data_IF_588501127029
#
_entry.id   IF_588501127029
#
_cell.length_a   1.000
_cell.length_b   1.000
_cell.length_c   1.000
_cell.angle_alpha   90.00
_cell.angle_beta   90.00
_cell.angle_gamma   90.00
#
_symmetry.space_group_name_H-M   'P 1'
#
loop_
_entity.id
_entity.type
_entity.pdbx_description
1 polymer ?
#
# COMPACT_ATOMS: atom_id res chain seq x y z
N UNK A 1 -14.49 -6.85 20.94
CA UNK A 1 -14.73 -7.41 19.45
C UNK A 1 -14.33 -6.48 18.72
N UNK A 2 -14.02 -6.89 17.54
CA UNK A 2 -13.76 -6.72 16.14
C UNK A 2 -14.78 -5.32 15.95
N UNK A 3 -14.58 -3.99 15.77
CA UNK A 3 -15.15 -2.75 15.42
C UNK A 3 -15.42 -2.81 14.15
N UNK A 4 -16.23 -2.53 13.08
CA UNK A 4 -16.36 -2.18 11.93
C UNK A 4 -15.00 -1.40 11.56
N UNK A 5 -14.83 -0.52 11.87
CA UNK A 5 -13.57 0.62 11.77
C UNK A 5 -12.03 -0.26 12.28
N UNK A 6 -12.36 -0.85 13.16
CA UNK A 6 -10.62 -1.82 13.17
C UNK A 6 -10.67 -2.80 11.47
N UNK A 7 -11.69 -3.42 11.15
CA UNK A 7 -11.64 -4.25 10.39
C UNK A 7 -11.47 -3.36 8.59
N UNK A 8 -11.86 -2.18 8.57
CA UNK A 8 -11.37 -1.99 7.30
C UNK A 8 -10.30 -1.14 7.60
N UNK A 9 -9.52 -0.64 8.88
CA UNK A 9 -8.16 0.20 8.71
C UNK A 9 -7.24 -1.54 8.67
N UNK A 10 -7.49 -2.35 8.96
CA UNK A 10 -6.75 -4.06 8.71
C UNK A 10 -7.02 -4.33 6.78
N UNK A 11 -7.93 -4.36 6.40
CA UNK A 11 -7.87 -3.75 5.08
C UNK A 11 -6.93 -2.79 3.99
N UNK A 12 -7.13 -1.90 4.52
CA UNK A 12 -6.15 -0.50 4.27
C UNK A 12 -4.89 -0.94 4.12
N UNK A 13 -4.47 -1.54 5.72
CA UNK A 13 -3.37 -2.22 5.90
C UNK A 13 -2.75 -3.30 4.80
N UNK A 14 -3.58 -3.81 5.16
CA UNK A 14 -3.39 -5.25 3.57
C UNK A 14 -2.94 -4.92 2.27
N UNK A 15 -3.79 -3.62 1.55
CA UNK A 15 -3.63 -2.49 0.26
C UNK A 15 -2.07 -2.05 0.67
N UNK A 16 -1.66 -1.41 1.84
CA UNK A 16 -0.43 -1.05 1.58
C UNK A 16 0.73 -2.11 1.69
N UNK A 17 0.61 -3.03 2.32
CA UNK A 17 1.44 -4.33 2.17
C UNK A 17 1.63 -4.66 0.86
N UNK A 18 0.11 -5.15 0.28
CA UNK A 18 0.59 -5.12 -1.59
C UNK A 18 1.46 -4.26 -2.01
N UNK A 19 0.52 -2.61 -1.73
CA UNK A 19 1.82 -2.10 -2.75
C UNK A 19 3.09 -2.16 -2.66
N UNK A 20 3.88 -2.37 -1.29
CA UNK A 20 4.95 -2.50 -1.13
C UNK A 20 5.59 -3.89 -1.76
N UNK A 21 4.81 -5.21 -1.54
CA UNK A 21 5.04 -6.52 -2.31
C UNK A 21 5.46 -6.32 -3.41
N UNK A 22 4.72 -5.39 -4.81
CA UNK A 22 5.04 -5.61 -5.96
C UNK A 22 6.47 -5.00 -6.68
N UNK A 23 6.68 -4.14 -5.99
CA UNK A 23 8.31 -3.53 -6.22
C UNK A 23 9.32 -4.62 -5.47
N UNK A 24 9.45 -5.40 -4.53
CA UNK A 24 9.59 -6.26 -3.85
C UNK A 24 9.74 -7.79 -4.81
N UNK A 25 8.90 -8.04 -5.08
CA UNK A 25 8.53 -9.00 -5.52
C UNK A 25 9.69 -9.23 -7.34
N UNK A 26 10.06 -7.83 -7.87
CA UNK A 26 10.69 -7.48 -8.83
C UNK A 26 12.45 -7.05 -8.04
N UNK A 27 12.67 -7.49 -6.85
CA UNK A 27 14.18 -7.50 -6.43
C UNK A 27 14.25 -5.92 -5.87
N UNK A 28 13.19 -4.84 -6.21
CA UNK A 28 13.49 -3.81 -5.17
C UNK A 28 12.86 -3.28 -4.33
N UNK A 29 14.23 -2.71 -3.43
CA UNK A 29 13.90 -2.26 -2.06
C UNK A 29 13.30 -1.03 -2.01
N UNK A 30 11.94 -0.25 -2.16
CA UNK A 30 11.64 0.95 -2.37
C UNK A 30 10.80 1.25 -0.94
N UNK A 31 10.68 2.13 -0.92
CA UNK A 31 10.19 2.70 0.46
C UNK A 31 9.26 4.14 -0.02
N UNK A 32 9.12 4.21 -1.36
CA UNK A 32 7.98 5.16 -1.61
C UNK A 32 6.20 5.22 -1.98
N UNK A 33 6.37 4.04 -1.45
CA UNK A 33 4.49 3.56 -1.03
C UNK A 33 3.93 4.83 -0.01
N UNK A 34 4.38 5.08 0.91
CA UNK A 34 3.61 6.35 1.61
C UNK A 34 3.48 7.55 0.79
N UNK A 35 5.14 7.85 0.32
CA UNK A 35 4.47 8.91 -0.79
C UNK A 35 3.08 8.66 -2.19
N UNK A 36 3.28 8.08 -2.31
CA UNK A 36 2.22 7.76 -3.39
C UNK A 36 0.75 8.10 -2.84
N UNK A 37 1.03 7.03 -1.61
CA UNK A 37 -0.84 6.85 -0.41
C UNK A 37 -0.96 8.46 -0.32
N UNK A 38 -0.36 9.24 0.43
CA UNK A 38 0.17 10.39 0.59
C UNK A 38 -0.84 11.51 -0.65
N UNK A 39 -0.06 11.44 -1.74
CA UNK A 39 -0.68 12.24 -3.12
C UNK A 39 -2.35 11.58 -2.99
N UNK A 40 -2.50 10.37 -3.27
CA UNK A 40 -3.46 10.36 -3.22
C UNK A 40 -4.93 10.30 -2.77
N UNK A 41 -4.55 9.96 -1.35
CA UNK A 41 -5.14 10.61 -0.35
C UNK A 41 -5.54 12.32 -0.16
N UNK A 42 -4.39 13.11 -0.37
CA UNK A 42 -4.39 14.72 -0.23
C UNK A 42 -5.69 15.13 -2.06
N UNK A 43 -4.87 14.30 -3.06
CA UNK A 43 -5.79 14.67 -4.30
C UNK A 43 -7.40 14.61 -3.94
N UNK A 44 -7.78 13.67 -3.34
CA UNK A 44 -9.30 13.33 -2.69
C UNK A 44 -9.91 14.29 -2.01
N UNK A 45 -8.63 13.99 -1.28
CA UNK A 45 -9.42 15.88 -0.08
C UNK A 45 -9.40 16.95 -0.56
N UNK A 46 -8.32 17.20 -1.57
CA UNK A 46 -8.31 18.59 -2.71
C UNK A 46 -10.26 18.43 -4.00
N UNK A 47 -10.31 17.79 -4.47
CA UNK A 47 -11.01 17.56 -5.13
C UNK A 47 -12.38 17.12 -4.75
N UNK A 48 -12.85 16.64 -3.01
CA UNK A 48 -14.14 16.70 -2.47
C UNK A 48 -14.24 17.80 -2.10
N UNK A 49 -13.36 18.51 -1.16
CA UNK A 49 -13.09 19.59 -0.19
C UNK A 49 -13.08 20.94 -0.67
N UNK A 50 -12.07 21.69 -1.22
CA UNK A 50 -11.49 22.58 -1.89
C UNK A 50 -12.11 22.87 -3.12
N UNK A 51 -12.01 22.19 -4.12
CA UNK A 51 -12.51 22.57 -5.15
C UNK A 51 -14.12 22.10 -5.48
N UNK A 52 -14.59 21.47 -4.99
CA UNK A 52 -15.98 21.34 -4.84
C UNK A 52 -16.10 20.53 -6.02
N UNK A 53 -15.49 19.99 -7.28
CA UNK A 53 -15.72 19.47 -8.50
C UNK A 53 -16.51 18.25 -8.50
N UNK A 54 -16.28 17.88 -7.27
CA UNK A 54 -16.77 16.01 -6.92
C UNK A 54 -17.93 16.46 -5.84
N UNK A 55 -18.26 17.63 -5.18
CA UNK A 55 -18.34 18.31 -4.49
C UNK A 55 -19.87 17.39 -3.79
N UNK A 56 -19.96 17.06 -2.95
CA UNK A 56 -20.76 16.08 -2.46
C UNK A 56 -22.55 17.27 -1.92
N UNK A 57 -23.03 16.57 -2.52
CA UNK A 57 -24.64 17.35 -2.43
C UNK A 57 -24.88 18.04 -0.71
N UNK A 58 -25.92 18.98 -0.33
CA UNK A 58 -25.73 19.40 0.22
C UNK A 58 -25.80 18.66 1.72
N UNK A 59 -25.46 17.59 1.72
CA UNK A 59 -25.72 16.80 2.58
C UNK A 59 -24.01 16.16 3.42
N UNK A 60 -23.48 16.67 2.42
CA UNK A 60 -22.11 16.49 3.05
C UNK A 60 -22.00 14.83 2.20
N UNK A 61 -22.72 13.72 2.12
CA UNK A 61 -22.36 12.95 1.32
C UNK A 61 -22.04 12.85 0.03
N UNK A 62 -20.75 11.89 -0.53
CA UNK A 62 -19.81 11.98 -2.09
C UNK A 62 -20.97 11.05 -2.50
N UNK A 63 -21.57 11.16 -3.71
CA UNK A 63 -21.90 10.19 -5.06
C UNK A 63 -21.18 9.05 -5.09
N UNK A 64 -21.01 7.57 -5.31
CA UNK A 64 -20.55 6.47 -5.69
C UNK A 64 -20.08 7.05 -6.67
N UNK A 65 -20.40 7.50 -7.73
CA UNK A 65 -19.66 7.95 -9.22
C UNK A 65 -18.03 8.82 -9.24
N UNK A 66 -18.45 9.76 -8.18
CA UNK A 66 -17.32 10.67 -7.85
C UNK A 66 -16.14 9.86 -6.70
N UNK A 67 -16.55 8.97 -6.39
CA UNK A 67 -15.77 8.51 -5.59
C UNK A 67 -14.89 7.28 -6.63
N UNK A 68 -15.74 6.68 -7.76
CA UNK A 68 -14.86 5.91 -8.78
C UNK A 68 -13.87 6.82 -9.74
N UNK A 69 -14.22 8.46 -9.78
CA UNK A 69 -14.05 9.45 -10.91
C UNK A 69 -12.37 9.48 -9.81
N UNK A 70 -12.25 10.24 -8.50
CA UNK A 70 -11.23 9.97 -7.74
C UNK A 70 -10.34 9.24 -7.66
N UNK A 71 -10.73 7.95 -7.81
CA UNK A 71 -10.09 6.90 -7.78
C UNK A 71 -9.01 6.63 -9.46
N UNK A 72 -9.68 6.83 -9.97
CA UNK A 72 -9.03 6.84 -11.65
C UNK A 72 -8.50 7.80 -11.43
N UNK A 73 -8.34 9.47 -10.77
CA UNK A 73 -7.74 10.01 -10.96
C UNK A 73 -6.37 10.03 -10.05
N UNK A 74 -6.71 9.90 -9.23
CA UNK A 74 -5.39 9.36 -7.96
C UNK A 74 -4.50 8.55 -8.74
N UNK A 75 -5.09 7.32 -9.48
CA UNK A 75 -4.44 6.18 -10.09
C UNK A 75 -3.86 6.37 -10.99
N UNK A 76 -3.95 7.27 -11.98
CA UNK A 76 -3.76 8.26 -13.14
C UNK A 76 -2.47 9.02 -12.87
N UNK A 77 -2.47 9.72 -11.51
CA UNK A 77 -1.77 10.99 -11.36
C UNK A 77 -0.56 10.36 -10.73
N UNK A 78 -0.60 9.25 -9.47
CA UNK A 78 0.40 8.12 -8.95
C UNK A 78 1.12 7.44 -10.12
N UNK A 79 0.45 7.15 -11.33
CA UNK A 79 0.81 6.25 -11.74
C UNK A 79 2.17 7.00 -12.85
N UNK A 80 1.56 8.50 -13.29
CA UNK A 80 2.06 9.09 -14.02
C UNK A 80 3.53 9.80 -13.02
N UNK A 81 3.02 10.18 -11.97
CA UNK A 81 4.15 10.45 -11.34
C UNK A 81 5.67 9.41 -10.99
N UNK A 82 5.12 8.38 -10.60
CA UNK A 82 5.66 7.11 -10.23
C UNK A 82 6.58 6.86 -11.68
N UNK A 83 6.39 6.49 -12.78
CA UNK A 83 6.84 6.63 -14.60
C UNK A 83 7.87 7.58 -14.72
N UNK A 84 7.60 8.60 -14.20
CA UNK A 84 8.26 10.19 -14.16
C UNK A 84 9.47 9.85 -13.41
N UNK A 85 9.52 9.60 -11.56
CA UNK A 85 10.20 9.60 -10.87
C UNK A 85 10.49 8.08 -10.78
N UNK A 86 10.20 6.97 -11.47
CA UNK A 86 10.92 6.03 -11.56
C UNK A 86 11.75 5.82 -12.63
N UNK A 87 11.35 6.64 -13.46
CA UNK A 87 12.65 6.28 -14.58
C UNK A 87 14.12 7.24 -14.24
N UNK A 88 13.77 8.01 -13.36
CA UNK A 88 14.69 8.61 -13.05
C UNK A 88 16.04 7.56 -11.66
N UNK A 89 14.65 7.36 -10.90
CA UNK A 89 15.46 6.31 -9.23
C UNK A 89 15.82 5.00 -9.58
N UNK A 90 15.24 4.38 -10.51
CA UNK A 90 15.01 2.87 -10.76
C UNK A 90 16.54 2.85 -11.53
N UNK A 91 17.50 3.44 -11.83
CA UNK A 91 18.89 3.66 -12.46
C UNK A 91 19.59 3.35 -10.94
N UNK A 92 19.15 3.43 -9.86
CA UNK A 92 20.15 3.36 -8.81
C UNK A 92 19.52 1.66 -8.43
N UNK A 93 20.97 1.29 -7.73
CA UNK A 93 20.67 -0.21 -7.19
C UNK A 93 20.56 -0.03 -5.29
N UNK A 94 20.02 -1.53 -4.77
CA UNK A 94 20.38 -1.70 -3.73
C UNK A 94 19.83 -0.85 -2.36
N UNK A 95 20.46 -0.41 -1.74
CA UNK A 95 20.45 0.78 -0.91
C UNK A 95 20.57 1.83 -0.76
N UNK A 96 20.82 2.02 -2.22
CA UNK A 96 21.09 3.79 -2.70
C UNK A 96 19.54 3.77 -3.34
N UNK A 97 18.51 2.86 -4.00
CA UNK A 97 17.91 3.18 -4.10
C UNK A 97 16.35 3.14 -3.39
N UNK A 98 16.88 2.31 -1.84
CA UNK A 98 16.02 2.37 -0.65
C UNK A 98 16.06 4.11 0.08
N UNK A 99 17.23 4.54 -0.02
CA UNK A 99 17.33 6.03 0.60
C UNK A 99 16.85 7.14 -0.93
N UNK A 100 16.85 6.69 -1.93
CA UNK A 100 16.63 8.24 -3.28
C UNK A 100 14.88 7.64 -2.80
N UNK A 101 14.32 6.46 -2.21
CA UNK A 101 12.62 6.57 -2.23
C UNK A 101 12.52 6.99 -0.80
N UNK A 102 12.91 7.35 0.32
CA UNK A 102 12.84 7.65 1.33
C UNK A 102 12.82 9.29 1.17
N UNK A 103 14.14 9.61 0.17
CA UNK A 103 13.77 10.97 0.09
C UNK A 103 13.15 11.48 -0.70
N UNK A 104 12.52 11.06 -1.56
CA UNK A 104 10.40 11.20 -2.54
C UNK A 104 9.86 10.90 -1.53
N UNK A 105 9.59 10.07 -0.43
CA UNK A 105 8.70 10.19 0.85
C UNK A 105 8.65 11.74 1.78
N UNK A 106 9.97 12.09 1.89
CA UNK A 106 10.40 13.55 2.36
C UNK A 106 9.75 14.37 1.88
N UNK A 107 10.38 14.60 0.11
CA UNK A 107 10.07 15.85 -0.35
C UNK A 107 8.21 15.42 -0.44
N UNK A 108 7.90 15.27 -0.72
CA UNK A 108 6.22 15.06 -0.97
C UNK A 108 5.23 15.48 0.28
N UNK A 109 6.03 15.15 1.20
CA UNK A 109 5.60 15.61 2.78
C UNK A 109 5.86 16.76 2.65
N UNK A 110 6.78 17.29 2.89
CA UNK A 110 7.46 18.57 2.66
C UNK A 110 6.79 18.99 1.80
N UNK A 111 6.13 18.77 0.61
CA UNK A 111 5.36 19.51 -0.40
C UNK A 111 3.81 19.99 0.22
N UNK A 112 3.59 18.54 0.55
CA UNK A 112 1.95 18.55 1.41
C UNK A 112 1.97 19.89 2.10
N UNK A 113 3.06 19.87 3.21
CA UNK A 113 3.24 20.92 4.26
C UNK A 113 3.33 22.09 3.76
N UNK A 114 3.83 22.30 2.95
CA UNK A 114 4.38 23.70 2.12
C UNK A 114 3.32 24.15 1.16
N UNK A 115 2.17 23.40 0.93
CA UNK A 115 0.85 24.09 -0.12
C UNK A 115 0.28 24.93 0.14
N UNK A 116 -0.17 25.96 -0.12
CA UNK A 116 -1.32 26.61 1.02
C UNK A 116 -2.75 26.16 0.43
N UNK A 117 -2.97 25.46 -0.58
CA UNK A 117 -4.32 24.53 -0.71
C UNK A 117 -4.39 23.15 0.06
N UNK A 118 -3.32 22.51 0.66
CA UNK A 118 -3.31 21.23 1.16
C UNK A 118 -3.99 21.31 3.09
N UNK A 119 -3.46 22.72 3.47
CA UNK A 119 -3.90 23.12 4.69
C UNK A 119 -2.72 22.95 5.60
N UNK A 120 -1.55 22.52 4.96
CA UNK A 120 -0.35 22.26 5.56
C UNK A 120 -0.19 21.27 6.39
N UNK A 121 0.40 22.17 7.82
CA UNK A 121 0.40 21.20 9.36
C UNK A 121 -0.79 20.79 9.54
N UNK A 122 -1.76 21.47 9.47
CA UNK A 122 -3.22 21.29 10.24
C UNK A 122 -3.54 20.29 9.67
N UNK A 123 -3.66 20.01 7.98
CA UNK A 123 -4.48 19.32 7.31
C UNK A 123 -5.52 19.64 7.02
N UNK A 124 -6.32 18.81 5.82
CA UNK A 124 -7.69 18.98 5.09
C UNK A 124 -8.34 18.03 6.17
N UNK A 125 -9.79 18.76 6.80
CA UNK A 125 -10.68 18.06 7.77
C UNK A 125 -12.15 18.37 6.82
N UNK A 126 -13.00 17.48 7.03
CA UNK A 126 -14.62 17.62 6.70
C UNK A 126 -14.13 16.59 5.59
N UNK A 127 -13.65 15.79 4.91
CA UNK A 127 -13.63 15.20 3.68
C UNK A 127 -14.93 14.22 3.63
N UNK A 128 -15.87 14.60 2.88
CA UNK A 128 -17.06 14.14 2.77
C UNK A 128 -17.15 12.53 2.35
N UNK A 129 -17.85 12.16 2.86
CA UNK A 129 -18.03 10.96 3.51
C UNK A 129 -19.14 10.08 2.77
N UNK A 130 -18.33 8.92 1.84
CA UNK A 130 -19.52 8.58 0.68
C UNK A 130 -20.79 7.05 1.81
N UNK A 131 -19.83 7.01 2.64
CA UNK A 131 -21.18 6.03 3.53
C UNK A 131 -21.06 6.78 5.05
N UNK A 132 -21.97 6.34 5.35
CA UNK A 132 -22.52 7.00 6.93
C UNK A 132 -22.49 6.14 8.18
N UNK A 133 -21.37 5.12 7.81
CA UNK A 133 -21.02 4.03 8.87
C UNK A 133 -19.68 3.43 8.32
N UNK A 134 -18.93 3.00 9.00
CA UNK A 134 -17.97 2.27 9.04
C UNK A 134 -18.65 0.69 8.26
N UNK A 135 -18.92 0.28 8.13
CA UNK A 135 -19.46 -0.75 7.58
C UNK A 135 -19.63 -0.39 5.91
N UNK A 136 -20.04 0.27 5.71
CA UNK A 136 -20.20 1.09 4.23
C UNK A 136 -18.88 0.91 3.20
N UNK A 137 -17.89 0.92 3.97
CA UNK A 137 -16.52 1.23 3.73
C UNK A 137 -16.07 -0.40 3.58
N UNK A 138 -15.95 -1.21 4.13
CA UNK A 138 -16.28 -2.73 3.79
C UNK A 138 -16.22 -3.14 2.49
N UNK A 139 -17.24 -2.57 1.52
CA UNK A 139 -17.23 -3.11 0.16
C UNK A 139 -16.40 -2.71 -0.62
N UNK A 140 -16.22 -1.45 -1.12
CA UNK A 140 -15.27 -0.73 -1.66
C UNK A 140 -13.83 -1.50 -1.30
N UNK A 141 -13.36 -1.52 -0.17
CA UNK A 141 -12.44 -1.26 0.11
C UNK A 141 -11.53 -3.05 0.19
N UNK A 142 -12.81 -3.83 0.69
CA UNK A 142 -12.55 -5.14 -0.19
C UNK A 142 -12.42 -5.45 -1.35
N UNK A 143 -13.21 -4.61 -2.52
CA UNK A 143 -13.40 -4.43 -3.43
C UNK A 143 -12.00 -4.26 -4.17
N UNK A 144 -11.35 -3.52 -3.66
CA UNK A 144 -9.83 -2.87 -4.14
C UNK A 144 -8.88 -3.96 -3.74
N UNK A 145 -8.99 -5.13 -2.48
CA UNK A 145 -8.39 -5.51 -1.87
C UNK A 145 -8.15 -6.79 -2.73
N UNK A 146 -9.87 -7.51 -3.36
CA UNK A 146 -10.05 -8.56 -4.10
C UNK A 146 -9.64 -8.14 -5.62
N UNK A 147 -9.56 -7.29 -6.41
CA UNK A 147 -8.98 -6.84 -7.27
C UNK A 147 -7.55 -6.74 -7.08
N UNK A 148 -6.75 -6.16 -6.38
CA UNK A 148 -5.21 -5.72 -6.64
C UNK A 148 -4.71 -7.33 -6.02
N UNK A 149 -5.34 -8.33 -5.22
CA UNK A 149 -4.67 -9.69 -5.20
C UNK A 149 -4.83 -10.69 -6.49
N UNK A 150 -6.10 -10.21 -7.14
CA UNK A 150 -6.54 -11.12 -8.45
C UNK A 150 -5.40 -10.42 -9.26
N UNK A 151 -4.94 -9.46 -9.34
CA UNK A 151 -4.02 -8.64 -10.47
C UNK A 151 -2.28 -9.27 -9.93
N UNK A 152 -2.06 -9.05 -8.87
CA UNK A 152 -1.22 -10.22 -7.84
C UNK A 152 -0.90 -11.41 -8.82
N UNK A 153 -1.70 -12.04 -8.46
CA UNK A 153 -2.25 -13.32 -8.88
C UNK A 153 -1.86 -13.82 -10.40
N UNK A 154 -2.70 -12.61 -11.11
CA UNK A 154 -2.06 -13.09 -13.16
C UNK A 154 -1.32 -12.18 -13.02
N UNK A 155 -0.09 -11.59 -12.37
CA UNK A 155 1.14 -11.46 -12.96
C UNK A 155 2.09 -12.41 -12.70
N UNK A 156 1.74 -12.80 -11.20
CA UNK A 156 2.74 -13.95 -11.38
C UNK A 156 2.66 -15.54 -12.18
N UNK A 157 1.86 -15.09 -12.55
CA UNK A 157 1.53 -16.12 -14.04
C UNK A 157 2.08 -15.52 -15.39
N UNK A 158 1.67 -14.12 -15.68
CA UNK A 158 2.15 -13.97 -16.75
C UNK A 158 3.29 -13.49 -17.04
N UNK A 159 3.65 -13.56 -18.34
CA UNK A 159 5.24 -13.45 -18.59
C UNK A 159 6.28 -12.43 -17.85
N UNK A 160 5.36 -11.26 -17.53
CA UNK A 160 5.83 -10.00 -16.63
C UNK A 160 6.29 -10.60 -15.23
N UNK A 161 5.60 -10.81 -14.80
CA UNK A 161 5.80 -11.47 -13.35
C UNK A 161 7.22 -12.56 -13.56
N UNK A 162 6.79 -13.82 -14.17
CA UNK A 162 8.16 -14.36 -14.67
C UNK A 162 9.34 -13.36 -14.99
N UNK A 163 9.32 -12.69 -15.73
CA UNK A 163 10.48 -11.14 -15.67
C UNK A 163 10.66 -11.16 -14.29
N UNK A 164 9.98 -10.44 -13.94
CA UNK A 164 10.19 -9.96 -12.48
C UNK A 164 10.72 -10.88 -11.06
N UNK A 165 10.01 -12.36 -10.98
CA UNK A 165 11.11 -13.24 -10.51
C UNK A 165 12.51 -13.12 -11.09
N UNK A 166 13.12 -13.68 -12.25
CA UNK A 166 13.83 -13.19 -12.87
C UNK A 166 14.77 -12.11 -12.49
N UNK A 167 14.50 -10.91 -12.71
CA UNK A 167 15.18 -9.76 -12.00
C UNK A 167 15.50 -10.06 -10.56
N UNK A 168 14.74 -10.08 -9.83
CA UNK A 168 14.67 -9.98 -8.15
C UNK A 168 15.84 -11.58 -7.47
N UNK A 169 15.70 -12.49 -8.69
CA UNK A 169 17.01 -13.99 -8.37
C UNK A 169 18.33 -13.43 -9.00
N UNK A 170 18.54 -12.92 -10.10
CA UNK A 170 19.71 -12.23 -10.72
C UNK A 170 19.36 -11.30 -11.88
N UNK A 171 19.33 -9.90 -11.48
CA UNK A 171 19.62 -8.58 -12.52
C UNK A 171 20.43 -9.34 -13.88
N UNK A 172 21.50 -9.68 -13.32
CA UNK A 172 22.82 -9.26 -14.55
C UNK A 172 22.31 -10.58 -15.21
N UNK A 173 21.92 -11.40 -14.69
CA UNK A 173 21.21 -12.87 -15.88
C UNK A 173 20.08 -12.97 -16.37
N UNK A 174 19.23 -11.73 -15.94
CA UNK A 174 17.88 -11.24 -16.38
C UNK A 174 18.45 -10.78 -17.74
N UNK A 175 19.66 -9.75 -17.43
CA UNK A 175 19.61 -8.75 -18.77
C UNK A 175 20.36 -9.47 -19.52
N UNK A 176 21.31 -10.61 -19.38
CA UNK A 176 22.41 -11.52 -20.56
C UNK A 176 21.27 -12.25 -21.31
N UNK A 177 20.00 -12.81 -20.30
CA UNK A 177 18.71 -13.36 -21.38
C UNK A 177 17.82 -12.67 -22.72
N UNK A 178 18.60 -10.99 -22.15
CA UNK A 178 17.51 -9.91 -22.83
C UNK A 178 15.96 -9.77 -22.37
N UNK A 179 16.19 -9.66 -20.78
CA UNK A 179 15.12 -8.88 -20.41
C UNK A 179 15.62 -7.49 -19.93
N UNK A 180 14.44 -6.75 -20.36
CA UNK A 180 14.80 -5.33 -20.19
C UNK A 180 14.54 -5.13 -18.72
N UNK A 181 15.46 -4.98 -17.63
CA UNK A 181 14.86 -4.93 -15.92
C UNK A 181 14.85 -4.04 -15.69
N UNK A 182 14.83 -2.57 -16.44
CA UNK A 182 14.27 -1.46 -16.14
C UNK A 182 13.04 -1.43 -16.23
N UNK A 183 12.56 -1.85 -17.57
CA UNK A 183 11.41 -1.63 -17.87
C UNK A 183 10.68 -2.47 -16.94
N UNK A 184 10.67 -3.61 -16.54
CA UNK A 184 10.14 -4.96 -15.39
C UNK A 184 10.28 -4.03 -13.69
N UNK A 185 11.39 -3.54 -13.40
CA UNK A 185 11.33 -2.63 -12.32
C UNK A 185 10.27 -1.18 -12.20
N UNK A 186 10.16 -0.47 -13.83
CA UNK A 186 9.29 0.33 -13.54
C UNK A 186 8.11 0.28 -13.40
N UNK A 187 7.65 -0.97 -14.39
CA UNK A 187 6.57 -1.51 -14.16
C UNK A 187 6.18 -1.57 -13.12
N UNK A 188 6.57 -2.31 -11.81
CA UNK A 188 6.48 -3.29 -10.50
C UNK A 188 5.68 -1.44 -9.57
N UNK A 189 6.73 -0.70 -10.23
CA UNK A 189 6.70 0.57 -9.01
C UNK A 189 5.72 1.11 -9.40
N UNK A 190 5.28 1.43 -10.89
CA UNK A 190 3.76 2.43 -11.57
C UNK A 190 2.65 1.41 -10.34
N UNK A 191 2.60 0.15 -10.96
CA UNK A 191 2.13 -0.66 -10.45
C UNK A 191 1.93 -0.48 -8.44
N UNK A 192 2.49 -1.04 -8.16
CA UNK A 192 2.56 -0.19 -6.49
C UNK A 192 2.14 1.31 -6.07
N UNK A 193 2.68 2.36 -6.99
CA UNK A 193 2.34 3.64 -6.74
C UNK A 193 0.47 3.26 -7.24
N UNK A 194 0.02 2.94 -8.32
CA UNK A 194 -1.44 3.31 -8.70
C UNK A 194 -2.15 2.31 -7.25
N UNK A 195 -1.52 1.74 -6.91
CA UNK A 195 -2.80 0.68 -5.75
C UNK A 195 -2.18 1.72 -4.54
N UNK A 196 -1.39 2.28 -4.38
CA UNK A 196 -1.07 2.70 -2.92
C UNK A 196 -1.42 4.40 -3.23
N UNK A 197 -1.91 4.91 -4.21
CA UNK A 197 -2.67 6.12 -4.36
C UNK A 197 -4.28 6.10 -4.58
N UNK A 198 -4.30 4.91 -5.21
CA UNK A 198 -6.39 4.51 -4.85
C UNK A 198 -6.74 4.24 -3.58
N UNK A 199 -5.32 3.46 -2.52
CA UNK A 199 -5.89 3.21 -1.30
C UNK A 199 -6.00 4.61 -0.74
N UNK A 200 -5.10 5.64 -0.78
CA UNK A 200 -5.08 6.73 -0.19
C UNK A 200 -6.09 7.63 -0.39
N UNK A 201 -7.18 7.40 -1.28
CA UNK A 201 -8.48 7.98 -1.48
C UNK A 201 -9.43 7.37 -0.76
N UNK A 202 -9.27 5.70 -0.73
CA UNK A 202 -10.19 5.50 0.13
C UNK A 202 -10.00 5.77 1.64
N UNK A 203 -9.19 5.38 2.24
CA UNK A 203 -8.39 6.10 3.36
C UNK A 203 -8.71 7.84 3.91
N UNK A 204 -8.94 8.42 2.85
CA UNK A 204 -8.84 10.09 3.36
C UNK A 204 -9.91 10.13 3.58
N UNK A 205 -10.80 9.64 2.60
CA UNK A 205 -12.69 9.40 2.67
C UNK A 205 -13.07 8.93 4.53
N UNK A 206 -12.68 7.49 4.42
CA UNK A 206 -12.58 6.87 5.73
C UNK A 206 -12.50 8.05 7.65
N UNK A 207 -11.20 8.43 7.01
CA UNK A 207 -10.74 8.73 7.94
C UNK A 207 -11.34 10.18 8.31
N UNK A 208 -11.79 11.03 7.90
CA UNK A 208 -12.64 12.45 7.56
C UNK A 208 -11.25 13.27 7.46
N UNK A 209 -10.32 13.20 7.35
CA UNK A 209 -9.11 13.95 7.82
C UNK A 209 -7.65 13.75 6.97
N UNK A 210 -7.22 14.47 6.15
CA UNK A 210 -6.00 14.21 5.28
C UNK A 210 -4.70 15.10 5.89
N UNK A 211 -3.47 14.67 6.13
CA UNK A 211 -2.60 15.30 6.19
C UNK A 211 -1.07 15.20 5.91
N UNK A 212 -0.06 15.47 6.21
CA UNK A 212 1.20 15.19 5.61
C UNK A 212 2.08 14.34 6.39
N UNK A 213 1.09 13.76 7.85
CA UNK A 213 1.61 12.37 8.33
C UNK A 213 1.86 11.48 7.88
N UNK A 214 0.65 11.04 6.51
CA UNK A 214 0.56 9.78 6.06
C UNK A 214 1.70 9.52 5.46
N UNK A 215 2.21 10.36 5.00
CA UNK A 215 3.73 10.27 4.08
C UNK A 215 4.50 10.60 5.22
N UNK A 216 4.60 9.61 5.82
CA UNK A 216 6.46 9.33 6.49
C UNK A 216 7.11 8.62 6.47
N UNK A 217 8.72 8.32 6.70
CA UNK A 217 9.58 7.80 7.12
C UNK A 217 8.98 6.56 7.67
N UNK A 218 7.97 7.04 9.04
CA UNK A 218 7.83 6.10 9.65
C UNK A 218 6.78 4.86 9.33
N UNK A 219 5.79 5.66 8.49
CA UNK A 219 4.90 4.64 7.73
C UNK A 219 5.66 3.71 6.49
N UNK A 220 7.07 3.94 5.78
CA UNK A 220 7.62 3.31 5.18
C UNK A 220 8.07 2.37 5.83
N UNK A 221 8.69 2.39 7.04
CA UNK A 221 9.24 1.40 7.77
C UNK A 221 7.92 0.10 8.38
N UNK A 222 6.88 1.27 8.64
CA UNK A 222 5.81 0.17 8.80
C UNK A 222 5.13 -0.95 8.02
N UNK A 223 5.22 -0.25 6.60
CA UNK A 223 4.70 -0.95 5.55
C UNK A 223 5.57 -2.09 4.94
N UNK A 224 6.95 -1.59 5.05
CA UNK A 224 7.68 -2.44 4.77
C UNK A 224 7.74 -3.65 5.61
N UNK A 225 7.51 -3.73 7.33
CA UNK A 225 7.10 -4.58 7.91
C UNK A 225 6.03 -5.30 8.04
N UNK A 226 5.14 -4.70 6.97
CA UNK A 226 3.87 -5.93 6.73
C UNK A 226 4.40 -6.80 5.90
N UNK A 227 5.46 -6.76 4.96
CA UNK A 227 5.62 -7.52 3.34
C UNK A 227 6.48 -8.88 4.30
N UNK A 228 7.76 -7.98 5.17
CA UNK A 228 8.35 -8.78 5.50
C UNK A 228 8.27 -9.93 6.74
N UNK A 229 7.30 -9.66 7.73
CA UNK A 229 6.16 -10.32 8.79
C UNK A 229 5.38 -11.25 8.09
N UNK A 230 4.51 -11.07 6.79
CA UNK A 230 3.57 -11.37 5.77
C UNK A 230 4.27 -12.19 5.24
N UNK A 231 5.39 -12.31 4.67
CA UNK A 231 5.86 -13.35 3.75
C UNK A 231 6.44 -12.00 2.67
N UNK A 232 6.98 -12.46 2.05
CA UNK A 232 7.31 -11.52 0.59
C UNK A 232 7.61 -12.27 -0.49
N UNK A 233 7.29 -13.84 0.11
CA UNK A 233 7.29 -14.88 -1.58
C UNK A 233 6.11 -15.06 -2.34
N UNK A 234 5.20 -14.77 -1.60
CA UNK A 234 3.65 -14.87 -1.97
C UNK A 234 2.97 -13.50 -1.20
N UNK A 235 1.89 -13.41 -2.68
CA UNK A 235 0.99 -11.89 -2.49
C UNK A 235 0.05 -11.65 -1.17
N UNK A 236 -0.27 -13.14 -0.92
CA UNK A 236 -0.95 -13.46 0.72
C UNK A 236 -0.08 -12.83 1.78
N UNK A 237 0.84 -13.47 1.47
CA UNK A 237 2.06 -12.65 2.96
C UNK A 237 1.98 -11.51 3.20
N UNK A 238 2.01 -10.53 2.11
CA UNK A 238 1.60 -8.95 2.48
C UNK A 238 0.33 -8.62 3.24
N UNK A 239 -0.93 -9.20 2.81
CA UNK A 239 -2.21 -9.28 3.12
C UNK A 239 -2.19 -9.38 4.25
N UNK A 240 -1.76 -10.48 5.08
CA UNK A 240 -2.35 -10.90 6.38
C UNK A 240 -1.13 -10.23 7.39
N UNK A 241 0.10 -10.49 6.70
CA UNK A 241 1.23 -8.52 7.39
C UNK A 241 0.46 -7.43 7.57
N UNK A 242 0.14 -6.88 6.87
CA UNK A 242 -1.12 -5.91 6.91
C UNK A 242 -1.95 -5.54 7.52
N UNK A 243 -2.84 -6.96 7.48
CA UNK A 243 -3.92 -7.24 8.76
C UNK A 243 -3.72 -7.17 10.12
N UNK A 244 -2.33 -7.89 10.49
CA UNK A 244 -2.49 -8.34 11.18
C UNK A 244 -1.54 -7.48 12.21
N UNK A 245 -0.32 -6.55 11.51
CA UNK A 245 0.52 -5.42 11.94
C UNK A 245 -0.50 -4.11 12.03
N UNK A 246 -1.14 -3.72 11.61
CA UNK A 246 -2.62 -2.96 11.38
C UNK A 246 -3.19 -3.40 12.98
N UNK A 247 -3.71 -4.41 13.05
CA UNK A 247 -4.38 -5.03 14.13
C UNK A 247 -3.99 -4.05 15.42
N UNK A 248 -2.43 -4.81 15.38
CA UNK A 248 -1.82 -5.12 16.76
C UNK A 248 -1.94 -4.08 17.82
N UNK A 249 -1.79 -2.66 17.50
CA UNK A 249 -1.76 -1.50 18.02
C UNK A 249 -2.79 -1.28 18.99
N UNK A 250 -4.07 -1.63 18.35
CA UNK A 250 -5.74 -1.82 18.88
C UNK A 250 -5.89 -3.34 19.98
N UNK A 251 -4.89 -4.00 19.61
CA UNK A 251 -5.27 -5.43 19.77
C UNK A 251 -4.28 -5.31 21.61
N UNK A 252 -3.44 -4.76 21.34
CA UNK A 252 -2.53 -4.27 22.94
C UNK A 252 -2.92 -2.92 23.39
N UNK A 253 -4.07 -2.42 23.01
CA UNK A 253 -4.77 -0.76 23.81
C UNK A 253 -4.62 -1.32 25.20
N UNK A 254 -5.06 -3.01 26.20
CA UNK A 254 -5.56 -2.66 27.35
C UNK A 254 -4.11 -2.46 28.46
N UNK A 255 -3.21 -2.88 27.54
CA UNK A 255 -1.78 -2.59 28.11
C UNK A 255 -1.41 -1.48 28.20
N UNK A 256 -2.11 -0.16 27.70
CA UNK A 256 -1.96 0.87 27.87
C UNK A 256 -0.49 1.80 27.19
N UNK A 257 0.63 2.45 27.36
CA UNK A 257 1.67 3.14 26.70
C UNK A 257 2.56 1.85 26.04
N UNK A 258 2.68 0.67 26.93
CA UNK A 258 3.40 -0.23 26.56
C UNK A 258 3.19 -0.74 25.08
N UNK A 259 1.96 -0.43 25.01
CA UNK A 259 1.50 -0.87 23.02
C UNK A 259 2.72 -0.47 22.00
N UNK A 260 3.21 0.53 22.09
CA UNK A 260 4.09 1.16 21.34
C UNK A 260 5.54 0.04 21.27
N UNK A 261 6.30 -0.04 22.55
CA UNK A 261 7.16 -0.80 23.08
C UNK A 261 7.34 -2.07 22.44
N UNK A 262 5.63 -2.92 22.69
CA UNK A 262 5.43 -4.21 21.99
C UNK A 262 4.88 -4.27 20.90
N UNK A 263 4.53 -2.93 20.17
CA UNK A 263 4.45 -3.05 18.73
C UNK A 263 5.86 -2.73 17.74
N UNK A 264 7.35 -2.49 18.13
CA UNK A 264 8.39 -2.26 18.10
C UNK A 264 8.97 -3.63 17.89
N UNK A 265 8.79 -3.85 19.48
CA UNK A 265 9.59 -5.35 19.46
C UNK A 265 8.70 -6.70 18.38
N UNK A 266 7.43 -6.56 18.16
CA UNK A 266 7.28 -7.25 17.15
C UNK A 266 7.35 -7.08 15.54
N UNK A 267 7.99 -5.67 15.29
CA UNK A 267 8.47 -5.56 14.07
C UNK A 267 10.02 -6.01 13.89
N UNK A 268 10.55 -6.01 15.16
CA UNK A 268 11.79 -6.06 15.23
C UNK A 268 12.72 -7.51 15.38
N UNK A 269 11.30 -8.41 16.04
CA UNK A 269 11.67 -9.57 16.39
C UNK A 269 11.07 -11.11 15.76
N UNK A 270 9.88 -10.19 14.70
CA UNK A 270 9.28 -10.58 13.63
C UNK A 270 10.06 -12.06 12.66
N UNK A 271 10.59 -10.67 12.09
CA UNK A 271 11.72 -11.18 10.98
C UNK A 271 13.27 -12.13 11.61
N UNK A 272 13.34 -12.16 12.55
CA UNK A 272 14.20 -12.73 13.33
C UNK A 272 13.61 -14.50 13.95
N UNK A 273 12.90 -14.25 14.25
CA UNK A 273 11.40 -15.66 14.60
C UNK A 273 11.22 -16.29 13.19
N UNK A 274 10.97 -15.47 12.27
CA UNK A 274 10.60 -16.04 10.90
C UNK A 274 10.75 -15.46 9.69
N UNK A 275 12.12 -15.69 9.67
CA UNK A 275 12.86 -15.42 8.83
C UNK A 275 12.19 -15.77 7.30
N UNK A 276 11.29 -16.54 6.75
CA UNK A 276 10.53 -16.43 5.76
C UNK A 276 9.09 -15.99 5.55
N UNK A 277 8.64 -15.32 6.59
CA UNK A 277 7.61 -14.66 7.29
C UNK A 277 6.42 -15.81 7.54
N UNK A 278 5.31 -15.52 7.79
CA UNK A 278 3.90 -15.89 8.11
C UNK A 278 3.54 -16.81 7.53
N UNK A 279 3.22 -16.53 5.90
CA UNK A 279 2.77 -17.31 4.94
C UNK A 279 4.13 -17.68 4.34
N UNK A 280 4.32 -18.82 4.28
CA UNK A 280 5.36 -19.59 3.07
C UNK A 280 4.58 -20.34 1.87
N UNK A 281 5.09 -20.35 0.56
CA UNK A 281 4.58 -21.08 0.03
C UNK A 281 4.53 -23.08 0.40
N UNK A 282 5.07 -23.33 1.09
CA UNK A 282 5.12 -24.47 1.87
C UNK A 282 4.14 -24.61 2.60
N UNK A 283 3.48 -23.57 3.35
CA UNK A 283 2.15 -23.89 4.20
C UNK A 283 1.34 -23.43 3.28
N UNK A 284 1.12 -22.97 2.37
CA UNK A 284 -0.16 -22.70 0.76
C UNK A 284 -0.68 -23.78 0.12
N UNK A 285 0.81 -24.86 0.03
CA UNK A 285 1.22 -26.42 -0.60
C UNK A 285 -0.06 -26.97 0.11
N UNK A 286 0.61 -27.49 1.64
CA UNK A 286 -0.02 -28.30 2.66
C UNK A 286 -1.76 -27.79 2.73
N UNK A 287 -1.81 -26.59 2.89
CA UNK A 287 -3.66 -26.30 3.09
C UNK A 287 -4.04 -26.68 1.88
N UNK A 288 -3.82 -26.50 0.71
CA UNK A 288 -4.37 -26.86 -0.98
C UNK A 288 -4.29 -28.49 -0.90
N UNK A 289 -3.14 -29.51 -0.24
CA UNK A 289 -3.31 -30.79 -0.44
C UNK A 289 -4.42 -31.40 0.75
N UNK A 290 -4.61 -30.69 1.82
CA UNK A 290 -5.56 -30.92 2.88
C UNK A 290 -6.97 -30.97 2.04
N UNK A 291 -7.53 -30.14 1.08
CA UNK A 291 -8.56 -29.66 0.56
C UNK A 291 -8.79 -30.90 -0.55
N UNK A 292 -7.59 -31.25 -1.06
CA UNK A 292 -7.90 -32.33 -2.03
C UNK A 292 -8.25 -33.83 -1.56
N UNK A 293 -7.60 -33.94 -0.20
CA UNK A 293 -7.91 -34.55 0.61
C UNK A 293 -9.14 -35.21 0.92
N UNK A 294 -9.93 -34.37 1.21
CA UNK A 294 -11.31 -34.65 1.54
C UNK A 294 -12.54 -34.85 0.82
N UNK A 295 -12.16 -35.02 -0.94
CA UNK A 295 -12.92 -34.74 -1.62
C UNK A 295 -13.43 -36.42 -2.11
N UNK A 296 -12.20 -37.68 -1.62
CA UNK A 296 -12.19 -38.97 -2.55
C UNK A 296 -12.88 -39.66 -1.00
#
# INVERSE_FOLDING_TARGET
MIDNGLLVQMLLGALLGLSVYLPLAAGQLSLATPAFYAIGGTLAALLSTRWALLGGGADGSLPLPSLLLELLLAALLTGVLAALVGGLVLRLRGIYLAIATIALVEIVRVAILNLPFTGGAVGIFGIPQPFADASGYLLPVLGLLILAGWLCQRLEALPLGQAMAAVRDDELAAECLGIDTTQVKLSAFVLSAVLAGSTGVLAAHFLNTWNARQGTFDVSVATLAFVILGGSRTWLGPVFGGMLLTALPELLRPVGDARLVLFGLVILLGPVLAPQGLITPALLERLGSLGRGAGR
#
